data_IF_257776387153
#
_entry.id   IF_257776387153
#
_cell.length_a   1.000
_cell.length_b   1.000
_cell.length_c   1.000
_cell.angle_alpha   90.00
_cell.angle_beta   90.00
_cell.angle_gamma   90.00
#
_symmetry.space_group_name_H-M   'P 1'
#
loop_
_entity.id
_entity.type
_entity.pdbx_description
1 polymer ?
#
# COMPACT_ATOMS: atom_id res chain seq x y z
N UNK A 1 -9.97 25.09 -16.14
CA UNK A 1 -10.21 23.50 -15.34
C UNK A 1 -10.65 22.45 -15.74
N UNK A 2 -10.18 22.20 -16.22
CA UNK A 2 -10.41 20.74 -17.08
C UNK A 2 -9.67 19.41 -16.74
N UNK A 3 -8.64 20.05 -15.97
CA UNK A 3 -7.91 18.70 -15.34
C UNK A 3 -8.36 17.60 -14.75
N UNK A 4 -9.68 18.58 -14.02
CA UNK A 4 -10.28 17.53 -12.48
C UNK A 4 -11.14 16.85 -13.19
N UNK A 5 -11.54 17.35 -14.50
CA UNK A 5 -12.79 15.63 -15.06
C UNK A 5 -11.86 14.56 -15.54
N UNK A 6 -11.15 14.75 -16.22
CA UNK A 6 -10.44 13.34 -16.68
C UNK A 6 -10.43 12.17 -15.60
N UNK A 7 -10.72 12.56 -13.87
CA UNK A 7 -10.47 11.87 -13.23
C UNK A 7 -12.08 11.30 -13.13
N UNK A 8 -12.96 11.47 -13.17
CA UNK A 8 -14.37 11.26 -12.80
C UNK A 8 -15.31 10.52 -13.67
N UNK A 9 -14.49 9.68 -15.27
CA UNK A 9 -15.33 8.54 -15.28
C UNK A 9 -15.54 7.23 -15.69
N UNK A 10 -16.13 6.80 -14.06
CA UNK A 10 -17.11 6.16 -14.10
C UNK A 10 -16.91 4.86 -15.20
N UNK A 11 -16.43 4.45 -15.49
CA UNK A 11 -16.59 2.97 -15.62
C UNK A 11 -14.73 1.75 -15.81
N UNK A 12 -13.71 2.48 -14.82
CA UNK A 12 -12.55 1.38 -15.18
C UNK A 12 -12.83 -0.05 -14.38
N UNK A 13 -13.09 -1.38 -15.18
CA UNK A 13 -13.16 -2.55 -14.43
C UNK A 13 -12.49 -2.40 -13.28
N UNK A 14 -13.12 -3.33 -12.39
CA UNK A 14 -12.93 -3.61 -10.72
C UNK A 14 -11.36 -4.10 -11.13
N UNK A 15 -10.53 -4.83 -11.51
CA UNK A 15 -9.61 -4.82 -11.79
C UNK A 15 -8.51 -3.68 -11.95
N UNK A 16 -9.37 -2.82 -12.71
CA UNK A 16 -8.18 -1.45 -12.93
C UNK A 16 -8.23 -0.42 -11.56
N UNK A 17 -9.45 -0.71 -11.15
CA UNK A 17 -9.45 0.05 -9.50
C UNK A 17 -8.29 -0.82 -8.90
N UNK A 18 -8.52 -2.00 -8.32
CA UNK A 18 -7.41 -2.66 -7.69
C UNK A 18 -6.20 -2.61 -8.18
N UNK A 19 -5.51 -2.80 -9.55
CA UNK A 19 -4.18 -2.24 -9.80
C UNK A 19 -3.94 -0.68 -9.77
N UNK A 20 -4.35 0.45 -9.91
CA UNK A 20 -4.82 1.64 -9.22
C UNK A 20 -4.03 1.76 -7.97
N UNK A 21 -5.27 1.16 -6.74
CA UNK A 21 -4.79 1.22 -5.40
C UNK A 21 -3.05 0.69 -5.20
N UNK A 22 -3.40 -0.60 -5.42
CA UNK A 22 -1.81 -1.20 -5.28
C UNK A 22 -0.92 -0.36 -5.86
N UNK A 23 -1.12 0.13 -7.10
CA UNK A 23 0.23 0.99 -8.37
C UNK A 23 0.38 2.04 -7.09
N UNK A 24 -0.25 2.63 -6.69
CA UNK A 24 -0.18 4.05 -5.22
C UNK A 24 0.30 3.70 -4.36
N UNK A 25 -0.22 2.31 -4.07
CA UNK A 25 0.32 2.21 -2.38
C UNK A 25 1.98 1.98 -2.56
N UNK A 26 2.27 1.07 -3.60
CA UNK A 26 3.69 1.09 -3.85
C UNK A 26 4.25 2.07 -4.30
N UNK A 27 3.99 2.93 -4.95
CA UNK A 27 4.89 3.89 -5.55
C UNK A 27 4.64 5.01 -4.44
N UNK A 28 3.71 4.87 -3.27
CA UNK A 28 3.80 6.09 -2.32
C UNK A 28 4.83 5.45 -1.20
N UNK A 29 5.04 3.95 -1.25
CA UNK A 29 6.56 3.24 -0.47
C UNK A 29 7.32 3.98 -0.87
N UNK A 30 7.42 3.88 -2.10
CA UNK A 30 8.84 3.76 -2.74
C UNK A 30 9.45 5.12 -2.54
N UNK A 31 8.77 6.46 -2.97
CA UNK A 31 8.80 7.70 -2.99
C UNK A 31 9.33 7.97 -1.47
N UNK A 32 8.32 7.64 -0.20
CA UNK A 32 8.78 8.05 0.76
C UNK A 32 10.18 7.23 1.67
N UNK A 33 10.33 6.28 1.02
CA UNK A 33 11.91 5.48 1.64
C UNK A 33 12.99 5.88 0.99
N UNK A 34 12.47 6.38 0.09
CA UNK A 34 14.37 7.13 -0.92
C UNK A 34 13.57 8.69 -0.47
N UNK A 35 13.01 9.40 -0.38
CA UNK A 35 12.90 10.99 0.04
C UNK A 35 13.57 10.63 2.05
N UNK A 36 13.50 10.02 2.83
CA UNK A 36 14.10 9.19 3.82
C UNK A 36 15.33 9.05 3.70
N UNK A 37 15.61 8.03 2.72
CA UNK A 37 17.00 7.67 2.47
C UNK A 37 17.72 9.15 2.25
N UNK A 38 17.29 9.91 1.65
CA UNK A 38 17.90 11.07 1.47
C UNK A 38 18.41 11.92 2.50
N UNK A 39 17.92 11.99 3.72
CA UNK A 39 17.55 13.21 4.89
C UNK A 39 18.26 12.01 5.99
N UNK A 40 18.05 10.91 6.03
CA UNK A 40 18.31 9.63 7.31
C UNK A 40 19.43 8.62 6.92
N UNK A 41 20.34 8.44 7.86
CA UNK A 41 21.20 7.26 7.54
C UNK A 41 20.13 6.12 7.70
N UNK A 42 20.69 5.17 6.65
CA UNK A 42 19.86 4.27 6.26
C UNK A 42 19.65 3.53 7.86
N UNK A 43 19.97 3.02 8.77
CA UNK A 43 19.67 2.64 9.73
C UNK A 43 18.83 2.83 10.89
N UNK A 44 18.68 4.60 10.57
CA UNK A 44 17.52 4.88 11.28
C UNK A 44 16.09 5.30 10.56
N UNK A 45 16.14 5.02 8.98
CA UNK A 45 15.87 4.96 7.21
C UNK A 45 15.03 3.81 8.19
N UNK A 46 14.98 2.85 8.22
CA UNK A 46 15.03 1.53 8.28
C UNK A 46 13.88 1.14 9.34
N UNK A 47 13.83 1.87 10.53
CA UNK A 47 12.97 1.81 11.96
C UNK A 47 11.32 2.41 11.22
N UNK A 48 11.39 3.19 10.31
CA UNK A 48 10.34 4.26 9.88
C UNK A 48 9.76 3.33 8.69
N UNK A 49 10.55 2.14 8.05
CA UNK A 49 9.77 1.23 6.63
C UNK A 49 8.71 0.76 7.41
N UNK A 50 8.27 0.15 8.63
CA UNK A 50 7.06 -0.61 8.95
C UNK A 50 6.08 0.12 9.16
N UNK A 51 5.86 1.31 9.74
CA UNK A 51 5.22 2.73 9.56
C UNK A 51 5.16 3.17 8.26
N UNK A 52 5.69 3.43 7.27
CA UNK A 52 5.60 3.54 5.87
C UNK A 52 4.58 2.55 4.91
N UNK A 53 4.88 1.36 5.51
CA UNK A 53 4.35 0.08 4.70
C UNK A 53 2.94 -0.04 5.15
N UNK A 54 2.82 -0.15 6.52
CA UNK A 54 1.09 -0.05 7.34
C UNK A 54 0.51 1.02 6.93
N UNK A 55 0.90 2.11 6.87
CA UNK A 55 0.25 3.66 6.49
C UNK A 55 -0.21 3.06 4.96
N UNK A 56 1.06 3.32 3.77
CA UNK A 56 0.42 2.83 2.67
C UNK A 56 -0.57 1.61 2.28
N UNK A 57 -0.21 0.50 2.94
CA UNK A 57 -1.61 -0.70 2.58
C UNK A 57 -2.60 0.01 3.68
N UNK A 58 -2.83 0.66 4.49
CA UNK A 58 -4.33 1.03 5.05
C UNK A 58 -4.95 2.20 4.14
N UNK A 59 -3.46 3.06 3.36
CA UNK A 59 -4.45 3.57 2.52
C UNK A 59 -4.80 3.21 0.99
N UNK A 60 -4.01 2.54 0.47
CA UNK A 60 -4.61 1.17 -0.40
C UNK A 60 -5.97 0.60 -0.10
N UNK A 61 -6.03 -0.07 1.17
CA UNK A 61 -7.26 -0.57 1.41
C UNK A 61 -8.30 0.14 1.74
N UNK A 62 -7.97 1.45 1.96
CA UNK A 62 -9.11 2.60 2.26
C UNK A 62 -9.35 3.00 0.61
N UNK A 63 -8.38 3.19 -0.32
CA UNK A 63 -9.04 3.72 -1.35
C UNK A 63 -9.63 2.59 -2.13
N UNK A 64 -9.67 1.38 -1.88
CA UNK A 64 -9.87 0.13 -2.82
C UNK A 64 -11.82 0.61 -2.18
N UNK A 65 -11.86 0.18 -1.13
CA UNK A 65 -13.17 0.33 -0.46
C UNK A 65 -13.91 1.71 -1.13
N UNK A 66 -13.04 2.42 -0.81
CA UNK A 66 -14.27 3.99 -1.51
C UNK A 66 -14.53 3.62 -3.07
N UNK A 67 -13.23 3.57 -3.98
CA UNK A 67 -13.87 3.11 -5.48
C UNK A 67 -14.65 1.72 -5.48
N UNK A 68 -14.73 0.76 -4.78
CA UNK A 68 -15.51 -0.31 -4.74
C UNK A 68 -16.78 -0.04 -4.15
N UNK A 69 -17.68 0.75 -3.63
CA UNK A 69 -18.47 1.06 -3.00
C UNK A 69 -19.70 0.25 -3.15
N UNK A 70 -19.87 0.38 -4.65
CA UNK A 70 -21.16 0.32 -5.35
C UNK A 70 -21.25 -1.14 -5.61
N UNK A 71 -20.06 -1.92 -6.00
CA UNK A 71 -20.15 -3.31 -6.88
C UNK A 71 -19.94 -4.05 -5.78
N UNK A 72 -18.93 -4.48 -5.19
CA UNK A 72 -18.84 -5.72 -3.91
C UNK A 72 -19.37 -5.88 -2.57
N UNK A 73 -19.82 -6.55 -2.54
CA UNK A 73 -20.75 -6.80 -1.37
C UNK A 73 -19.24 -8.16 -0.61
N UNK A 74 -18.44 -8.11 -0.91
CA UNK A 74 -17.39 -8.93 -0.87
C UNK A 74 -16.16 -7.79 -0.01
N UNK A 75 -16.79 -6.68 0.23
CA UNK A 75 -15.26 -5.50 0.00
C UNK A 75 -14.02 -5.73 1.15
N UNK A 76 -14.28 -6.54 2.03
CA UNK A 76 -12.85 -6.82 2.85
C UNK A 76 -12.17 -8.05 1.98
N UNK A 77 -12.33 -8.79 1.47
CA UNK A 77 -11.42 -9.75 0.71
C UNK A 77 -10.56 -9.29 -0.32
N UNK A 78 -11.33 -7.98 -0.75
CA UNK A 78 -10.53 -7.60 -2.08
C UNK A 78 -9.39 -6.43 -1.44
N UNK A 79 -10.16 -5.43 -0.61
CA UNK A 79 -8.82 -4.49 0.28
C UNK A 79 -7.71 -5.27 1.16
N UNK A 80 -8.21 -6.53 1.27
CA UNK A 80 -7.31 -7.69 2.26
C UNK A 80 -6.14 -8.10 1.29
N UNK A 81 -6.65 -8.88 -0.17
CA UNK A 81 -5.57 -8.86 -0.79
C UNK A 81 -4.84 -7.90 -1.82
N UNK A 82 -5.42 -6.84 -1.99
CA UNK A 82 -5.05 -5.41 -2.35
C UNK A 82 -3.83 -5.09 -1.29
N UNK A 83 -3.78 -5.01 -0.43
CA UNK A 83 -3.21 -4.64 0.76
C UNK A 83 -1.94 -5.71 1.11
N UNK A 84 -2.21 -7.26 0.65
CA UNK A 84 -1.37 -8.34 0.92
C UNK A 84 -0.29 -8.21 -0.06
N UNK A 85 -0.69 -7.97 -1.36
CA UNK A 85 -0.16 -7.61 -2.89
C UNK A 85 0.50 -6.05 -2.97
N UNK A 86 -0.08 -5.09 -2.14
CA UNK A 86 1.38 -4.08 -2.00
C UNK A 86 2.13 -4.36 -0.93
N UNK A 87 2.11 -5.20 -0.16
CA UNK A 87 3.45 -5.05 1.11
C UNK A 87 4.33 -6.22 0.60
N UNK A 88 3.82 -7.32 -0.21
CA UNK A 88 4.80 -8.08 -1.02
C UNK A 88 6.01 -7.95 -2.15
N UNK A 89 4.76 -6.93 -2.90
CA UNK A 89 5.50 -6.24 -4.11
C UNK A 89 6.33 -5.08 -3.40
N UNK A 90 5.73 -4.35 -2.41
CA UNK A 90 6.93 -3.49 -1.69
C UNK A 90 8.11 -4.21 -1.24
N UNK A 91 8.07 -4.92 -0.88
CA UNK A 91 8.95 -5.44 0.22
C UNK A 91 9.79 -6.50 -0.71
N UNK A 92 9.41 -7.09 -1.92
CA UNK A 92 10.56 -7.58 -2.64
C UNK A 92 10.90 -6.91 -3.73
N UNK A 93 10.72 -5.22 -3.81
CA UNK A 93 11.40 -4.28 -3.86
C UNK A 93 12.28 -3.95 -3.33
N UNK A 94 12.08 -3.46 -2.03
CA UNK A 94 12.87 -2.91 -1.13
C UNK A 94 14.44 -3.70 -0.67
N UNK A 95 13.75 -5.18 -1.04
CA UNK A 95 14.60 -6.44 -0.69
C UNK A 95 15.68 -5.79 -2.17
N UNK A 96 15.72 -5.97 -3.30
CA UNK A 96 16.21 -6.04 -4.17
C UNK A 96 17.02 -4.15 -4.66
N UNK A 97 16.21 -3.49 -4.16
CA UNK A 97 16.94 -2.07 -4.10
C UNK A 97 18.27 -1.93 -2.67
N UNK A 98 18.27 -2.67 -1.44
CA UNK A 98 18.65 -3.27 -0.38
C UNK A 98 20.27 -4.43 -1.14
N UNK A 99 19.88 -4.98 -1.74
CA UNK A 99 20.90 -5.63 -2.38
C UNK A 99 21.93 -4.78 -3.70
N UNK A 100 21.24 -3.77 -4.15
CA UNK A 100 21.74 -3.13 -5.33
C UNK A 100 22.46 -2.28 -4.97
N UNK A 101 22.08 -1.22 -3.42
CA UNK A 101 22.80 -0.52 -2.68
C UNK A 101 23.28 -0.60 -1.96
N UNK A 102 23.49 -1.56 -1.38
CA UNK A 102 24.66 -2.26 0.10
C UNK A 102 25.37 -3.54 0.17
N UNK A 103 24.55 -4.17 -1.16
CA UNK A 103 25.39 -5.90 -1.31
C UNK A 103 24.59 -6.35 0.02
N UNK A 104 23.81 -6.16 0.99
CA UNK A 104 23.31 -6.90 2.11
C UNK A 104 22.13 -7.05 1.70
N UNK A 105 21.18 -7.55 2.20
CA UNK A 105 20.16 -8.29 2.42
C UNK A 105 19.48 -7.21 4.10
N UNK A 106 19.52 -6.13 4.05
CA UNK A 106 19.16 -5.18 5.17
C UNK A 106 17.79 -5.77 5.87
N UNK A 107 16.72 -5.87 5.30
CA UNK A 107 15.79 -6.36 5.54
C UNK A 107 15.44 -7.49 6.80
N UNK A 108 16.51 -8.54 5.77
CA UNK A 108 16.49 -9.80 6.60
C UNK A 108 14.98 -10.46 6.66
N UNK A 109 14.81 -11.77 6.84
CA UNK A 109 14.05 -12.31 6.71
C UNK A 109 12.90 -12.13 7.98
N UNK A 110 12.84 -11.96 9.21
CA UNK A 110 12.30 -11.80 10.01
C UNK A 110 11.11 -10.12 9.71
N UNK A 111 12.03 -9.55 9.37
CA UNK A 111 11.79 -7.67 9.07
C UNK A 111 10.35 -8.38 7.87
N UNK A 112 10.76 -8.81 6.78
CA UNK A 112 9.83 -8.94 5.92
C UNK A 112 9.03 -9.73 6.19
N UNK A 113 8.71 -10.58 6.57
CA UNK A 113 7.45 -11.28 7.15
C UNK A 113 6.83 -10.23 8.04
N UNK A 114 7.91 -9.43 8.47
CA UNK A 114 6.87 -8.61 9.89
C UNK A 114 5.90 -7.74 9.23
N UNK A 115 6.65 -6.96 7.96
CA UNK A 115 6.47 -5.89 6.82
C UNK A 115 5.07 -6.77 5.94
N UNK A 116 4.74 -8.19 5.97
CA UNK A 116 3.72 -8.35 5.10
C UNK A 116 2.76 -8.17 6.10
N UNK A 117 2.76 -9.51 7.26
CA UNK A 117 1.75 -9.10 8.39
C UNK A 117 1.05 -7.84 8.66
N UNK A 118 2.26 -6.89 8.92
CA UNK A 118 1.62 -5.25 9.49
C UNK A 118 1.05 -4.89 8.25
N UNK A 119 1.72 -4.72 7.21
CA UNK A 119 0.57 -4.67 6.02
C UNK A 119 -0.30 -4.77 5.50
N UNK A 120 -0.42 -6.31 5.77
CA UNK A 120 -2.40 -6.74 5.99
C UNK A 120 -3.08 -6.31 6.72
N UNK A 121 -2.69 -6.29 8.22
CA UNK A 121 -3.29 -5.78 9.29
C UNK A 121 -3.79 -4.13 8.66
N UNK A 122 -2.69 -3.29 8.26
CA UNK A 122 -2.68 -2.15 7.79
C UNK A 122 -4.09 -1.40 7.02
N UNK A 123 -3.58 -2.76 6.04
CA UNK A 123 -4.73 -2.61 4.79
C UNK A 123 -6.53 -3.02 5.20
N UNK A 124 -6.52 -3.99 6.59
CA UNK A 124 -7.88 -4.03 6.96
C UNK A 124 -8.24 -3.26 7.69
N UNK A 125 -7.45 -2.95 8.80
CA UNK A 125 -8.04 -1.46 9.22
C UNK A 125 -8.57 -0.10 8.09
N UNK A 126 -7.70 0.33 7.66
CA UNK A 126 -7.98 1.15 6.64
C UNK A 126 -9.16 0.91 5.57
N UNK A 127 -9.01 -0.57 4.90
CA UNK A 127 -10.61 -1.08 4.54
C UNK A 127 -11.90 -0.93 5.97
N UNK A 128 -11.17 -1.00 6.99
CA UNK A 128 -12.93 -1.10 7.85
C UNK A 128 -13.24 0.17 8.20
N UNK A 129 -12.05 1.34 8.48
CA UNK A 129 -12.14 2.80 8.86
C UNK A 129 -12.78 3.14 7.02
N UNK A 130 -12.71 3.01 6.13
CA UNK A 130 -13.94 3.14 4.97
C UNK A 130 -15.22 3.30 4.69
N UNK A 131 -15.00 1.69 5.18
CA UNK A 131 -16.46 1.13 5.31
C UNK A 131 -17.25 1.75 6.35
N UNK A 132 -16.99 2.07 7.77
CA UNK A 132 -17.60 2.83 8.59
C UNK A 132 -17.70 4.65 8.21
N UNK A 133 -16.88 4.92 7.53
CA UNK A 133 -16.84 6.43 7.18
C UNK A 133 -18.04 6.34 6.05
N UNK A 134 -18.24 5.18 5.15
CA UNK A 134 -19.27 6.01 3.92
C UNK A 134 -20.57 4.78 4.67
N UNK A 135 -20.55 4.20 5.90
CA UNK A 135 -21.78 3.54 6.60
C UNK A 135 -22.02 2.38 5.73
N UNK A 136 -20.89 1.66 4.68
CA UNK A 136 -21.03 0.77 4.06
C UNK A 136 -21.42 -0.84 5.38
N UNK A 137 -22.79 -1.43 4.85
CA UNK A 137 -23.20 -2.26 6.26
C UNK A 137 -22.58 -3.78 5.86
#
# INVERSE_FOLDING_TARGET
>A
MEMIQFFSSDKRNLAGQFTYAVFTGVCGTLILVVFLNAILNVFLMMKFVPFIVAFNTAMTGYSLIDKCRERIRRNHVWALSAGLLTAVVTVGLLITFSFYFLGENLLGLKLSVFLIIIGAVGSELGALLAAKYFKIK
#
